data_IF_376466545077
#
_entry.id   IF_376466545077
#
_cell.length_a   1.000
_cell.length_b   1.000
_cell.length_c   1.000
_cell.angle_alpha   90.00
_cell.angle_beta   90.00
_cell.angle_gamma   90.00
#
_symmetry.space_group_name_H-M   'P 1'
#
loop_
_entity.id
_entity.type
_entity.pdbx_description
1 polymer ?
#
# COMPACT_ATOMS: atom_id res chain seq x y z
N UNK A 1 1.37 18.52 -62.98
CA UNK A 1 2.24 17.52 -61.73
C UNK A 1 1.57 17.56 -60.58
N UNK A 2 0.11 17.31 -60.34
CA UNK A 2 -0.58 17.41 -58.92
C UNK A 2 -0.02 16.18 -58.15
N UNK A 3 0.57 16.31 -57.22
CA UNK A 3 0.95 15.69 -56.32
C UNK A 3 -0.40 15.38 -55.33
N UNK A 4 -1.06 13.84 -55.38
CA UNK A 4 -2.03 13.71 -54.45
C UNK A 4 -1.50 12.91 -53.41
N UNK A 5 -2.03 13.99 -52.61
CA UNK A 5 -1.90 13.34 -50.88
C UNK A 5 -2.41 11.74 -50.46
N UNK A 6 -1.69 10.45 -50.14
CA UNK A 6 -2.39 9.45 -49.91
C UNK A 6 -2.65 9.73 -48.68
N UNK A 7 -4.35 9.78 -48.17
CA UNK A 7 -4.46 9.99 -46.84
C UNK A 7 -4.93 8.74 -46.58
N UNK A 8 -3.89 8.47 -45.34
CA UNK A 8 -4.46 7.24 -44.38
C UNK A 8 -5.68 7.40 -43.97
N UNK A 9 -6.52 5.99 -43.46
CA UNK A 9 -7.33 6.28 -43.24
C UNK A 9 -7.53 6.12 -41.32
N UNK A 10 -8.10 7.66 -40.90
CA UNK A 10 -8.38 7.67 -39.91
C UNK A 10 -9.57 6.45 -38.99
N UNK A 11 -8.92 5.69 -38.57
CA UNK A 11 -10.06 4.53 -37.74
C UNK A 11 -10.19 5.73 -36.65
N UNK A 12 -11.82 5.61 -37.06
CA UNK A 12 -12.89 6.27 -35.83
C UNK A 12 -12.78 5.23 -34.43
N UNK A 13 -12.48 5.52 -33.64
CA UNK A 13 -12.93 4.58 -32.46
C UNK A 13 -14.52 4.72 -32.31
N UNK A 14 -15.25 3.42 -32.67
CA UNK A 14 -16.81 3.02 -32.54
C UNK A 14 -16.66 3.51 -30.93
N UNK A 15 -18.65 3.13 -30.44
CA UNK A 15 -18.84 3.59 -29.36
C UNK A 15 -19.63 2.47 -29.34
N UNK A 16 -18.95 1.23 -28.86
CA UNK A 16 -19.17 -0.19 -28.20
C UNK A 16 -18.32 -0.82 -27.59
N UNK A 17 -16.96 -0.02 -26.85
CA UNK A 17 -16.69 -1.39 -25.85
C UNK A 17 -17.78 -1.93 -24.87
N UNK A 18 -18.74 -2.38 -25.17
CA UNK A 18 -19.77 -2.71 -24.79
C UNK A 18 -19.11 -3.87 -23.40
N UNK A 19 -18.91 -3.72 -22.74
CA UNK A 19 -18.14 -4.55 -21.74
C UNK A 19 -19.34 -5.52 -21.08
N UNK A 20 -19.35 -6.41 -21.47
CA UNK A 20 -20.50 -7.19 -20.76
C UNK A 20 -20.05 -7.46 -18.99
N UNK A 21 -20.59 -7.10 -18.40
CA UNK A 21 -20.46 -7.19 -17.17
C UNK A 21 -20.09 -8.84 -16.80
N UNK A 22 -18.71 -9.11 -16.68
CA UNK A 22 -18.28 -10.40 -16.34
C UNK A 22 -16.93 -9.83 -15.17
N UNK A 23 -17.86 -9.34 -14.49
CA UNK A 23 -17.33 -9.19 -13.04
C UNK A 23 -15.98 -9.85 -12.00
N UNK A 24 -15.09 -10.05 -13.27
CA UNK A 24 -13.90 -10.75 -12.79
C UNK A 24 -12.46 -9.78 -12.60
N UNK A 25 -12.62 -8.57 -13.11
CA UNK A 25 -11.82 -7.42 -13.02
C UNK A 25 -11.23 -7.17 -11.78
N UNK A 26 -10.43 -7.28 -11.19
CA UNK A 26 -9.47 -7.01 -10.60
C UNK A 26 -8.11 -6.38 -10.60
N UNK A 27 -7.27 -5.79 -9.52
CA UNK A 27 -5.91 -5.39 -9.64
C UNK A 27 -6.08 -3.59 -10.48
N UNK A 28 -5.02 -3.08 -10.53
CA UNK A 28 -5.02 -1.26 -11.16
C UNK A 28 -3.92 -0.98 -10.57
N UNK A 29 -3.37 0.71 -10.47
CA UNK A 29 -2.71 1.25 -9.88
C UNK A 29 -3.39 2.10 -8.82
N UNK A 30 -2.69 2.52 -8.09
CA UNK A 30 -3.26 2.69 -5.86
C UNK A 30 -2.42 3.79 -6.08
N UNK A 31 -3.09 5.04 -5.73
CA UNK A 31 -2.32 6.20 -5.41
C UNK A 31 -2.89 6.77 -4.18
N UNK A 32 -4.03 6.46 -3.48
CA UNK A 32 -4.69 7.09 -2.32
C UNK A 32 -3.93 6.79 -0.90
N UNK A 33 -4.23 7.00 -0.07
CA UNK A 33 -3.24 6.60 0.60
C UNK A 33 -3.29 5.58 2.29
N UNK A 34 -5.22 5.75 1.80
CA UNK A 34 -5.52 3.93 2.06
C UNK A 34 -6.18 3.90 1.65
N UNK A 35 -6.22 2.05 1.14
CA UNK A 35 -7.81 1.07 0.93
C UNK A 35 -7.55 -0.43 1.72
N UNK A 36 -8.57 -0.78 1.16
CA UNK A 36 -8.52 -2.34 1.17
C UNK A 36 -8.90 -2.91 -0.16
N UNK A 37 -7.89 -3.78 -0.53
CA UNK A 37 -8.75 -4.95 -1.18
C UNK A 37 -9.11 -6.35 -0.64
N UNK A 38 -9.52 -6.68 -1.87
CA UNK A 38 -10.56 -8.04 -1.47
C UNK A 38 -10.36 -8.68 -2.65
N UNK A 39 -10.30 -10.42 -2.11
CA UNK A 39 -10.27 -11.14 -3.66
C UNK A 39 -11.61 -11.14 -3.69
N UNK A 40 -11.45 -11.02 -5.37
CA UNK A 40 -12.90 -11.20 -6.24
C UNK A 40 -13.65 -11.79 -5.69
N UNK A 41 -14.98 -11.99 -5.30
CA UNK A 41 -16.03 -12.76 -4.81
C UNK A 41 -16.12 -12.31 -3.62
N UNK A 42 -15.14 -11.73 -2.44
CA UNK A 42 -15.57 -12.02 -1.46
C UNK A 42 -16.70 -11.21 -0.71
N UNK A 43 -17.13 -11.49 0.29
CA UNK A 43 -16.96 -12.33 1.77
C UNK A 43 -17.12 -14.37 0.52
N UNK A 44 -17.60 -14.25 -0.38
CA UNK A 44 -17.71 -16.09 -0.90
C UNK A 44 -16.20 -16.21 -1.38
N UNK A 45 -15.89 -17.88 -1.77
CA UNK A 45 -14.99 -18.09 -1.98
C UNK A 45 -14.33 -17.14 -3.26
N UNK A 46 -12.91 -17.07 -3.86
CA UNK A 46 -12.59 -16.86 -5.00
C UNK A 46 -13.03 -18.10 -5.90
N UNK A 47 -12.89 -17.57 -7.55
CA UNK A 47 -12.95 -18.40 -8.55
C UNK A 47 -11.70 -19.19 -8.98
N UNK A 48 -11.90 -20.25 -9.39
CA UNK A 48 -9.90 -20.59 -10.24
C UNK A 48 -9.71 -19.43 -11.40
N UNK A 49 -8.89 -20.13 -11.87
CA UNK A 49 -7.87 -18.94 -12.40
C UNK A 49 -7.80 -17.71 -12.88
N UNK A 50 -8.13 -16.95 -11.17
CA UNK A 50 -7.70 -15.66 -11.29
C UNK A 50 -6.22 -15.04 -11.10
N UNK A 51 -6.08 -13.83 -11.66
CA UNK A 51 -4.83 -13.21 -11.41
C UNK A 51 -5.09 -11.88 -11.40
N UNK A 52 -4.63 -11.33 -10.23
CA UNK A 52 -4.98 -9.96 -10.18
C UNK A 52 -3.02 -9.47 -9.79
N UNK A 53 -2.92 -8.07 -10.27
CA UNK A 53 -2.45 -6.87 -9.66
C UNK A 53 -2.77 -6.12 -9.30
N UNK A 54 -2.12 -5.35 -8.11
CA UNK A 54 -2.14 -3.85 -7.27
C UNK A 54 -0.98 -3.46 -7.37
N UNK A 55 -0.87 -2.54 -7.98
CA UNK A 55 0.25 -1.44 -7.63
C UNK A 55 0.38 0.03 -7.09
N UNK A 56 1.06 -0.54 -5.77
CA UNK A 56 0.62 1.08 -5.17
C UNK A 56 1.77 2.25 -5.41
N UNK A 57 1.28 3.30 -5.33
CA UNK A 57 2.22 4.34 -5.71
C UNK A 57 1.75 5.69 -4.60
N UNK A 58 2.39 5.83 -3.65
CA UNK A 58 2.62 6.72 -2.76
C UNK A 58 3.63 8.06 -3.13
N UNK A 59 3.70 9.17 -2.44
CA UNK A 59 4.24 10.10 -2.60
C UNK A 59 5.75 9.59 -2.43
N UNK A 60 6.41 10.46 -2.56
CA UNK A 60 7.79 10.16 -2.28
C UNK A 60 7.94 10.71 -1.14
N UNK A 61 8.45 9.72 -0.30
CA UNK A 61 9.22 9.63 1.77
C UNK A 61 8.18 9.26 2.42
N UNK A 62 6.67 8.79 1.99
CA UNK A 62 5.67 7.87 2.07
C UNK A 62 6.80 6.30 2.10
N UNK A 63 5.71 5.69 3.40
CA UNK A 63 5.94 4.67 3.23
C UNK A 63 4.72 3.38 3.22
N UNK A 64 4.56 2.34 3.24
CA UNK A 64 3.35 1.68 2.76
C UNK A 64 3.21 0.67 3.88
N UNK A 65 2.62 0.95 5.03
CA UNK A 65 2.32 0.02 5.93
C UNK A 65 0.93 -1.35 5.45
N UNK A 66 1.45 -2.45 4.69
CA UNK A 66 0.25 -3.49 5.01
C UNK A 66 0.02 -4.33 5.68
N UNK A 67 -1.40 -4.31 6.09
CA UNK A 67 -2.21 -5.34 6.97
C UNK A 67 -3.01 -6.42 6.54
N UNK A 68 -2.89 -7.76 6.90
CA UNK A 68 -3.92 -8.65 7.18
C UNK A 68 -4.98 -8.52 7.73
N UNK A 69 -6.51 -8.13 6.99
CA UNK A 69 -7.96 -8.66 7.82
C UNK A 69 -8.35 -9.89 7.93
N UNK A 70 -8.17 -10.63 6.61
CA UNK A 70 -8.76 -12.07 6.56
C UNK A 70 -7.76 -12.71 5.41
N UNK A 71 -7.37 -13.42 5.86
CA UNK A 71 -6.70 -14.50 4.88
C UNK A 71 -6.77 -15.82 4.66
N UNK A 72 -7.49 -17.04 4.04
CA UNK A 72 -7.80 -17.97 3.49
C UNK A 72 -7.59 -18.81 1.72
N UNK A 73 -6.36 -19.00 1.69
CA UNK A 73 -5.75 -19.69 0.42
C UNK A 73 -5.97 -20.82 0.39
N UNK A 74 -5.89 -22.17 -0.71
CA UNK A 74 -5.46 -23.34 -0.55
C UNK A 74 -4.15 -23.72 -0.24
N UNK A 75 -4.09 -24.08 0.42
CA UNK A 75 -3.00 -24.44 1.68
C UNK A 75 -2.00 -25.67 0.74
N UNK A 76 -0.50 -25.66 0.20
CA UNK A 76 0.25 -26.50 -0.36
C UNK A 76 1.50 -26.31 0.37
N UNK A 77 2.33 -27.08 0.74
CA UNK A 77 3.45 -26.62 1.87
C UNK A 77 4.46 -25.86 0.64
N UNK A 78 4.24 -25.41 -0.69
CA UNK A 78 5.21 -24.84 -0.79
C UNK A 78 4.06 -23.49 -2.13
N UNK A 79 2.87 -23.41 -1.42
CA UNK A 79 2.50 -22.19 -2.07
C UNK A 79 2.35 -22.13 -3.81
N UNK A 80 2.40 -23.42 -4.46
CA UNK A 80 2.16 -23.45 -5.72
C UNK A 80 0.54 -23.63 -6.89
N UNK A 81 -0.19 -24.01 -6.09
CA UNK A 81 -1.50 -23.85 -6.20
C UNK A 81 -1.79 -22.11 -6.61
N UNK A 82 -2.83 -21.81 -5.12
CA UNK A 82 -3.13 -20.38 -4.60
C UNK A 82 -1.81 -19.55 -4.25
N UNK A 83 -1.28 -18.30 -4.49
CA UNK A 83 -0.94 -17.72 -4.14
C UNK A 83 -0.97 -16.24 -3.62
N UNK A 84 -0.53 -15.58 -2.87
CA UNK A 84 -0.41 -14.04 -2.83
C UNK A 84 0.99 -13.35 -2.65
N UNK A 85 1.63 -12.73 -3.44
CA UNK A 85 2.88 -12.62 -3.52
C UNK A 85 3.30 -10.67 -3.04
N UNK A 86 3.90 -10.53 -2.00
CA UNK A 86 4.45 -9.31 -2.08
C UNK A 86 5.73 -8.51 -2.52
N UNK A 87 5.98 -7.69 -3.38
CA UNK A 87 7.05 -7.09 -3.75
C UNK A 87 7.11 -5.47 -3.30
N UNK A 88 8.35 -5.14 -2.31
CA UNK A 88 9.03 -3.69 -2.21
C UNK A 88 9.42 -3.26 -3.20
N UNK A 89 8.58 -3.47 -4.55
CA UNK A 89 9.09 -2.26 -5.65
C UNK A 89 8.04 -2.10 -6.22
N UNK A 90 7.92 -1.58 -7.49
CA UNK A 90 6.77 -1.23 -8.07
C UNK A 90 6.57 -2.24 -9.70
N UNK A 91 7.23 -3.14 -9.88
CA UNK A 91 7.00 -4.44 -10.53
C UNK A 91 6.90 -6.08 -9.56
N UNK A 92 6.55 -7.14 -10.19
CA UNK A 92 6.85 -8.53 -9.87
C UNK A 92 7.88 -9.30 -9.65
N UNK A 93 9.28 -8.76 -9.97
CA UNK A 93 10.36 -8.91 -9.83
C UNK A 93 11.66 -8.83 -8.94
N UNK A 94 11.52 -7.62 -8.80
CA UNK A 94 11.94 -6.95 -7.78
C UNK A 94 11.48 -6.68 -6.44
N UNK A 95 12.79 -6.87 -5.56
CA UNK A 95 12.18 -6.92 -3.47
C UNK A 95 11.01 -7.38 -3.74
N UNK A 96 11.10 -8.58 -3.70
CA UNK A 96 10.30 -9.89 -3.45
C UNK A 96 10.39 -10.23 -2.17
N UNK A 97 9.27 -9.77 -1.39
CA UNK A 97 9.26 -9.95 0.21
C UNK A 97 8.81 -11.43 1.13
N UNK A 98 7.53 -12.01 -0.15
CA UNK A 98 7.06 -13.58 0.33
C UNK A 98 5.84 -14.28 -0.66
N UNK A 99 5.90 -15.37 -0.16
CA UNK A 99 4.64 -15.46 -1.34
C UNK A 99 3.63 -16.26 0.22
N UNK A 100 2.56 -16.05 0.36
CA UNK A 100 1.79 -16.64 1.23
C UNK A 100 0.35 -17.55 0.79
N UNK A 101 -0.10 -18.47 1.51
CA UNK A 101 -0.97 -19.37 1.34
C UNK A 101 -1.59 -20.11 2.28
N UNK A 102 -2.70 -20.81 2.14
CA UNK A 102 -2.77 -21.40 3.75
C UNK A 102 -3.90 -19.87 4.40
N UNK A 103 -4.33 -20.92 5.40
CA UNK A 103 -5.34 -19.52 6.44
C UNK A 103 -4.35 -19.04 7.63
N UNK A 104 -3.13 -18.88 8.08
CA UNK A 104 -2.61 -17.91 8.46
C UNK A 104 -2.42 -16.92 7.94
N UNK A 105 -2.90 -15.80 9.09
CA UNK A 105 -2.84 -14.49 8.51
C UNK A 105 -1.29 -13.98 8.84
N UNK A 106 -0.75 -13.54 7.52
CA UNK A 106 0.75 -13.17 7.19
C UNK A 106 1.37 -11.82 8.63
N UNK A 107 2.39 -11.38 8.64
CA UNK A 107 3.09 -10.59 9.36
C UNK A 107 2.45 -9.30 8.49
N UNK A 108 2.22 -8.12 9.59
CA UNK A 108 2.31 -6.88 8.45
C UNK A 108 3.50 -6.30 7.89
N UNK A 109 3.80 -6.08 7.14
CA UNK A 109 4.58 -5.81 6.01
C UNK A 109 4.87 -4.00 6.22
N UNK A 110 6.07 -3.76 5.99
CA UNK A 110 6.09 -2.17 5.69
C UNK A 110 7.19 -1.99 4.76
N UNK A 111 6.98 -1.43 3.67
CA UNK A 111 8.06 -1.40 2.25
C UNK A 111 8.70 -0.45 2.90
N UNK A 112 10.00 -0.55 1.99
CA UNK A 112 11.16 0.19 2.27
C UNK A 112 11.10 1.85 1.22
N UNK A 113 10.10 2.19 0.46
CA UNK A 113 9.85 2.58 -0.20
C UNK A 113 8.51 3.26 -0.49
N UNK A 114 8.35 4.33 -1.47
CA UNK A 114 6.95 4.60 -1.74
C UNK A 114 6.06 3.82 -2.91
N UNK A 115 6.55 2.41 -3.12
CA UNK A 115 5.89 1.89 -4.12
C UNK A 115 6.14 0.21 -3.62
N UNK A 116 4.74 -0.53 -4.47
CA UNK A 116 4.63 -1.99 -3.90
C UNK A 116 4.17 -2.42 -4.63
N UNK A 117 4.07 -3.44 -5.17
CA UNK A 117 3.08 -4.55 -5.73
C UNK A 117 2.28 -6.00 -5.01
N UNK A 118 1.47 -6.28 -4.74
CA UNK A 118 0.88 -7.33 -4.89
C UNK A 118 0.33 -8.08 -5.75
N UNK A 119 0.37 -9.48 -5.33
CA UNK A 119 -0.05 -10.22 -6.69
C UNK A 119 -0.69 -11.20 -6.12
N UNK A 120 -2.10 -11.49 -6.74
CA UNK A 120 -2.70 -12.92 -5.97
C UNK A 120 -2.91 -13.62 -7.87
N UNK A 121 -2.64 -15.22 -7.40
CA UNK A 121 -3.10 -15.67 -8.18
C UNK A 121 -3.70 -17.35 -7.40
N UNK A 122 -5.03 -17.73 -8.19
CA UNK A 122 -5.63 -18.95 -7.88
C UNK A 122 -4.93 -20.04 -9.56
N UNK A 123 -4.83 -21.32 -8.99
CA UNK A 123 -5.09 -22.29 -9.79
C UNK A 123 -6.65 -22.41 -10.98
N UNK A 124 -6.37 -23.85 -11.42
CA UNK A 124 -7.08 -24.74 -12.30
C UNK A 124 -8.47 -25.16 -10.87
N UNK A 125 -8.14 -25.47 -9.83
CA UNK A 125 -9.10 -26.08 -8.95
C UNK A 125 -9.08 -25.89 -7.40
N UNK A 126 -9.83 -26.20 -6.52
CA UNK A 126 -9.44 -25.84 -5.28
C UNK A 126 -9.77 -23.73 -4.89
N UNK A 127 -10.71 -23.71 -4.04
CA UNK A 127 -10.44 -22.39 -3.66
C UNK A 127 -11.69 -22.47 -2.45
N UNK A 128 -11.13 -21.31 -1.30
CA UNK A 128 -10.89 -20.79 -0.54
C UNK A 128 -11.39 -19.92 0.11
N UNK A 129 -12.06 -19.34 1.15
CA UNK A 129 -12.64 -17.74 1.76
C UNK A 129 -11.93 -16.18 0.99
N UNK A 130 -10.49 -16.73 0.54
CA UNK A 130 -9.89 -15.41 -0.34
C UNK A 130 -9.16 -14.52 1.12
N UNK A 131 -9.20 -13.04 0.92
CA UNK A 131 -8.83 -12.04 1.94
C UNK A 131 -9.29 -11.07 1.42
N UNK A 132 -8.66 -10.44 2.46
CA UNK A 132 -8.86 -8.55 2.63
C UNK A 132 -7.71 -8.13 3.48
N UNK A 133 -7.05 -7.19 2.77
CA UNK A 133 -5.61 -6.76 3.05
C UNK A 133 -5.37 -5.25 2.64
N UNK A 134 -5.30 -4.42 3.88
CA UNK A 134 -5.59 -3.07 4.13
C UNK A 134 -3.80 -2.25 3.73
N UNK A 135 -3.66 -1.31 3.19
CA UNK A 135 -2.43 -0.76 3.06
C UNK A 135 -2.82 0.79 3.76
N UNK A 136 -2.14 1.18 4.84
CA UNK A 136 -1.95 2.95 4.94
C UNK A 136 -0.68 3.57 4.21
N UNK A 137 -0.63 4.82 4.18
CA UNK A 137 0.61 5.53 3.92
C UNK A 137 1.09 5.55 5.27
N UNK A 138 2.20 5.86 5.77
CA UNK A 138 3.32 6.35 6.53
C UNK A 138 4.11 7.30 5.93
N UNK A 139 4.07 8.63 6.89
CA UNK A 139 4.63 9.51 6.27
C UNK A 139 6.25 10.00 6.81
N UNK A 140 6.89 10.51 6.11
CA UNK A 140 8.29 10.85 7.16
C UNK A 140 8.06 11.32 8.26
N UNK A 141 8.87 10.85 9.73
CA UNK A 141 8.91 11.80 10.65
C UNK A 141 8.54 13.27 10.36
N UNK A 142 7.99 14.22 10.84
CA UNK A 142 8.34 15.71 10.65
C UNK A 142 8.95 15.98 11.69
N UNK A 143 9.78 17.23 10.91
CA UNK A 143 10.47 17.92 11.67
C UNK A 143 10.53 19.29 12.67
N UNK A 144 8.90 18.66 12.95
CA UNK A 144 8.63 20.17 13.37
C UNK A 144 7.79 19.78 15.20
N UNK A 145 9.53 19.98 15.73
CA UNK A 145 9.21 20.27 17.61
C UNK A 145 10.40 19.87 18.09
N UNK A 146 11.42 20.52 17.27
CA UNK A 146 12.86 21.20 18.24
C UNK A 146 12.89 22.56 17.49
N UNK A 147 12.27 23.68 18.84
CA UNK A 147 12.24 24.68 18.77
C UNK A 147 11.28 25.20 19.49
N UNK A 148 11.25 25.16 20.88
CA UNK A 148 10.64 26.13 21.90
C UNK A 148 12.28 26.31 23.09
N UNK A 149 12.99 27.16 22.68
CA UNK A 149 14.34 27.28 23.93
C UNK A 149 13.59 28.40 24.21
N UNK A 150 12.87 28.14 25.61
CA UNK A 150 12.20 29.37 26.90
C UNK A 150 14.27 29.20 27.57
N UNK A 151 15.28 30.16 26.35
CA UNK A 151 15.96 30.43 27.86
C UNK A 151 15.62 32.24 28.17
N UNK A 152 14.68 31.91 29.09
CA UNK A 152 14.24 32.69 30.23
C UNK A 152 15.66 33.39 30.88
N UNK A 153 15.93 34.41 30.17
CA UNK A 153 17.14 35.14 31.13
C UNK A 153 16.65 35.98 32.22
N UNK A 154 16.32 35.70 33.25
CA UNK A 154 16.23 36.26 34.80
C UNK A 154 17.16 37.03 35.05
N UNK A 155 17.18 38.55 34.46
CA UNK A 155 17.78 39.42 35.19
C UNK A 155 17.20 40.33 35.83
N UNK A 156 17.10 40.39 37.33
CA UNK A 156 16.68 41.31 37.89
C UNK A 156 17.29 41.33 39.19
N UNK A 157 18.31 42.36 39.38
CA UNK A 157 19.42 42.54 40.80
C UNK A 157 18.56 43.65 41.76
N UNK A 158 18.03 43.44 43.12
CA UNK A 158 17.27 44.29 43.60
C UNK A 158 17.87 43.94 45.22
N UNK A 159 19.21 44.69 45.20
CA UNK A 159 19.84 44.90 47.17
C UNK A 159 18.81 45.23 47.90
N UNK A 160 19.45 44.98 49.10
CA UNK A 160 18.78 45.68 50.36
C UNK A 160 18.06 45.59 51.33
N UNK A 161 18.77 44.69 52.51
CA UNK A 161 18.17 45.10 53.88
C UNK A 161 19.16 44.06 55.11
N UNK A 162 19.79 44.88 55.72
CA UNK A 162 20.26 44.16 57.13
C UNK A 162 19.91 44.05 58.23
N UNK A 163 20.35 43.47 59.15
CA UNK A 163 20.46 43.01 60.73
C UNK A 163 19.48 41.58 61.01
N UNK A 164 19.75 41.14 61.66
CA UNK A 164 20.66 41.50 63.19
C UNK A 164 20.74 40.01 64.04
N UNK A 165 21.95 39.36 64.61
CA UNK A 165 22.67 38.56 65.36
C UNK A 165 21.33 38.77 66.62
N UNK A 166 21.09 37.48 66.90
CA UNK A 166 21.04 37.32 68.52
C UNK A 166 21.11 35.85 68.92
N UNK A 167 22.29 36.12 69.73
CA UNK A 167 22.84 34.19 70.42
C UNK A 167 21.76 34.32 71.39
N UNK A 168 21.02 33.58 72.05
CA UNK A 168 21.41 32.35 73.08
C UNK A 168 20.98 30.96 72.74
#
# INVERSE_FOLDING_TARGET
MAKGRVGYPIVKPGPNCGFGKTAKECGGIFTDPKRIFKSPGFPNEYDDNQICYWHIRLQYGQRIHLSFLDFDLEDDPACLADYFEIYDSYDDIHGFVGRFCGNELPEDIISTGNVMTLKFLSDASVTAGGFQIKYVAVDPPSKSSQGKNTSTIATGNKNFLAGRFSHL
#
